data_IF_389972263595
#
_entry.id   IF_389972263595
#
_cell.length_a   1.000
_cell.length_b   1.000
_cell.length_c   1.000
_cell.angle_alpha   90.00
_cell.angle_beta   90.00
_cell.angle_gamma   90.00
#
_symmetry.space_group_name_H-M   'P 1'
#
loop_
_entity.id
_entity.type
_entity.pdbx_description
1 polymer ?
#
# COMPACT_ATOMS: atom_id res chain seq x y z
N UNK A 1 -2.38 18.73 -6.23
CA UNK A 1 -2.34 19.94 -7.71
C UNK A 1 -3.51 18.69 -8.51
N UNK A 2 -4.47 19.40 -9.04
CA UNK A 2 -5.28 18.77 -9.61
C UNK A 2 -5.32 18.01 -10.71
N UNK A 3 -5.03 16.70 -11.05
CA UNK A 3 -5.07 16.35 -12.64
C UNK A 3 -5.52 16.65 -13.47
N UNK A 4 -6.12 18.41 -13.43
CA UNK A 4 -6.34 18.90 -14.86
C UNK A 4 -5.26 20.28 -15.46
N UNK A 5 -4.52 19.64 -14.28
CA UNK A 5 -3.12 21.19 -14.34
C UNK A 5 -2.28 20.94 -15.74
N UNK A 6 -2.56 19.70 -16.21
CA UNK A 6 -1.65 18.85 -17.28
C UNK A 6 -2.24 19.53 -18.52
N UNK A 7 -3.55 20.29 -18.34
CA UNK A 7 -4.61 20.21 -19.67
C UNK A 7 -4.59 21.84 -19.79
N UNK A 8 -3.99 22.53 -18.91
CA UNK A 8 -3.66 24.27 -18.84
C UNK A 8 -1.99 24.48 -18.87
N UNK A 9 -0.99 23.42 -19.21
CA UNK A 9 0.26 24.34 -19.25
C UNK A 9 0.68 23.72 -20.22
N UNK A 10 1.07 24.80 -21.93
CA UNK A 10 0.89 24.80 -23.05
C UNK A 10 1.74 25.14 -23.39
N UNK A 11 4.02 24.24 -23.70
CA UNK A 11 4.61 24.81 -24.04
C UNK A 11 5.29 23.92 -25.32
N UNK A 12 5.79 24.79 -25.97
CA UNK A 12 6.46 23.90 -27.76
C UNK A 12 7.71 23.66 -27.21
N UNK A 13 8.12 22.22 -27.59
CA UNK A 13 9.61 21.92 -28.14
C UNK A 13 9.34 20.50 -27.35
N UNK A 14 10.53 19.86 -27.63
CA UNK A 14 10.95 17.78 -26.61
C UNK A 14 11.60 18.24 -25.39
N UNK A 15 11.55 17.60 -24.61
CA UNK A 15 12.16 17.66 -24.00
C UNK A 15 13.14 16.23 -23.49
N UNK A 16 15.06 16.70 -23.46
CA UNK A 16 15.00 14.74 -23.27
C UNK A 16 14.99 14.82 -21.89
N UNK A 17 14.84 13.29 -22.08
CA UNK A 17 14.17 12.55 -20.82
C UNK A 17 15.90 11.91 -20.67
N UNK A 18 16.42 11.97 -19.49
CA UNK A 18 17.87 11.29 -18.97
C UNK A 18 17.65 10.07 -17.62
N UNK A 19 16.37 10.26 -17.25
CA UNK A 19 15.94 9.74 -16.24
C UNK A 19 16.33 7.50 -15.70
N UNK A 20 16.52 7.26 -17.12
CA UNK A 20 16.87 5.77 -17.12
C UNK A 20 17.99 5.65 -17.01
N UNK A 21 18.92 6.34 -16.92
CA UNK A 21 20.55 6.65 -16.71
C UNK A 21 21.16 7.41 -15.78
N UNK A 22 20.46 8.67 -15.42
CA UNK A 22 21.12 9.72 -14.70
C UNK A 22 20.10 10.06 -13.45
N UNK A 23 20.57 10.30 -12.36
CA UNK A 23 19.81 11.19 -11.40
C UNK A 23 20.18 12.26 -11.07
N UNK A 24 20.98 12.92 -12.04
CA UNK A 24 21.14 14.23 -12.04
C UNK A 24 21.87 14.82 -13.28
N UNK A 25 21.25 16.08 -14.01
CA UNK A 25 21.64 16.39 -15.39
C UNK A 25 22.09 18.42 -14.74
N UNK A 26 22.72 18.99 -15.56
CA UNK A 26 22.31 20.18 -15.77
C UNK A 26 21.02 20.56 -16.90
N UNK A 27 20.32 21.72 -16.62
CA UNK A 27 19.23 21.86 -17.69
C UNK A 27 19.24 23.36 -17.88
N UNK A 28 18.43 23.64 -18.75
CA UNK A 28 17.59 25.40 -18.71
C UNK A 28 16.32 25.09 -18.54
N UNK A 29 16.09 26.41 -17.53
CA UNK A 29 14.65 26.47 -17.43
C UNK A 29 13.64 27.41 -18.81
N UNK A 30 12.96 26.60 -19.22
CA UNK A 30 12.32 26.99 -20.50
C UNK A 30 11.25 27.84 -20.04
N UNK A 31 10.20 27.40 -19.05
CA UNK A 31 8.99 28.24 -18.52
C UNK A 31 9.15 28.20 -17.48
N UNK A 32 8.19 29.21 -16.74
CA UNK A 32 7.69 29.19 -15.17
C UNK A 32 6.26 29.26 -15.28
N UNK A 33 5.73 28.62 -14.71
CA UNK A 33 4.26 28.72 -14.39
C UNK A 33 3.83 28.57 -12.71
N UNK A 34 2.50 29.68 -12.42
CA UNK A 34 2.08 30.01 -11.09
C UNK A 34 1.71 28.19 -10.51
N UNK A 35 1.19 28.34 -9.50
CA UNK A 35 0.33 27.10 -8.75
C UNK A 35 -1.13 26.39 -9.77
N UNK A 36 -1.71 27.47 -10.38
CA UNK A 36 -2.83 27.59 -11.37
C UNK A 36 -2.53 27.28 -12.74
N UNK A 37 -1.32 27.11 -13.19
CA UNK A 37 -1.25 26.30 -14.47
C UNK A 37 -0.97 27.54 -15.49
N UNK A 38 -1.03 29.11 -14.74
CA UNK A 38 -0.57 30.50 -15.79
C UNK A 38 1.16 30.95 -15.85
N UNK A 39 1.30 31.22 -17.03
CA UNK A 39 2.75 30.96 -17.87
C UNK A 39 3.21 32.50 -17.13
N UNK A 40 4.16 32.63 -15.97
CA UNK A 40 4.79 34.06 -15.38
C UNK A 40 6.35 33.95 -15.58
N UNK A 41 6.83 35.07 -15.66
CA UNK A 41 8.09 35.43 -16.27
C UNK A 41 8.88 35.31 -14.64
N UNK A 42 8.47 34.77 -13.82
CA UNK A 42 9.43 34.63 -12.45
C UNK A 42 8.80 33.79 -11.58
N UNK A 43 9.15 32.99 -10.58
CA UNK A 43 8.66 32.00 -9.37
C UNK A 43 9.95 32.81 -8.09
N UNK A 44 9.16 33.40 -7.04
CA UNK A 44 10.73 33.96 -5.83
C UNK A 44 10.21 33.05 -4.20
N UNK A 45 11.38 32.98 -4.06
CA UNK A 45 11.10 32.31 -2.65
C UNK A 45 10.11 32.39 -1.79
N UNK A 46 9.33 31.50 -1.43
CA UNK A 46 7.69 31.01 -1.21
C UNK A 46 6.66 30.43 -1.99
N UNK A 47 6.99 30.80 -3.23
CA UNK A 47 6.17 30.18 -4.02
C UNK A 47 6.05 28.99 -4.64
N UNK A 48 4.56 28.89 -4.92
CA UNK A 48 4.24 27.17 -5.31
C UNK A 48 4.12 27.24 -7.19
N UNK A 49 5.12 26.39 -7.91
CA UNK A 49 4.64 26.67 -9.12
C UNK A 49 5.51 25.31 -9.77
N UNK A 50 6.14 25.67 -11.47
CA UNK A 50 5.63 24.99 -12.28
C UNK A 50 7.06 25.20 -12.81
N UNK A 51 8.16 24.07 -13.22
CA UNK A 51 9.14 24.27 -13.93
C UNK A 51 8.71 23.36 -14.95
N UNK A 52 9.57 24.29 -16.30
CA UNK A 52 9.49 23.05 -17.49
C UNK A 52 10.87 23.72 -18.22
N UNK A 53 11.86 22.48 -18.15
CA UNK A 53 12.75 22.42 -18.46
C UNK A 53 13.89 21.67 -20.19
N UNK A 54 14.34 21.94 -20.49
CA UNK A 54 15.25 21.89 -22.09
C UNK A 54 15.49 20.14 -21.68
N UNK A 55 15.88 19.40 -20.79
CA UNK A 55 16.27 17.81 -20.16
C UNK A 55 16.26 17.94 -18.58
N UNK A 56 15.73 16.51 -18.57
CA UNK A 56 15.35 15.83 -17.00
C UNK A 56 15.71 14.81 -16.58
N UNK A 57 16.68 14.77 -15.32
CA UNK A 57 16.62 12.88 -15.02
C UNK A 57 14.90 12.70 -13.95
N UNK A 58 14.40 13.59 -13.83
CA UNK A 58 12.52 12.99 -13.26
C UNK A 58 12.07 12.21 -13.77
N UNK A 59 11.59 11.42 -13.63
CA UNK A 59 10.45 10.56 -14.48
C UNK A 59 8.92 10.82 -14.06
N UNK A 60 8.32 11.35 -14.78
CA UNK A 60 6.88 11.56 -14.40
C UNK A 60 5.84 10.64 -14.05
N UNK A 61 4.62 11.04 -13.60
CA UNK A 61 4.37 9.94 -13.44
C UNK A 61 3.30 9.07 -14.96
N UNK A 62 3.73 7.88 -14.49
CA UNK A 62 3.30 7.13 -15.76
C UNK A 62 3.06 5.86 -15.53
N UNK A 63 2.16 4.87 -16.29
CA UNK A 63 2.01 3.65 -16.14
C UNK A 63 1.90 2.88 -14.59
N UNK A 64 1.20 3.51 -13.82
CA UNK A 64 1.06 3.78 -12.39
C UNK A 64 2.49 4.40 -11.47
N UNK A 65 3.29 4.61 -12.21
CA UNK A 65 4.61 5.20 -11.49
C UNK A 65 4.45 6.12 -10.91
N UNK A 66 4.06 6.64 -9.86
CA UNK A 66 4.58 8.03 -9.23
C UNK A 66 5.94 8.64 -9.92
N UNK A 67 5.12 10.28 -9.73
CA UNK A 67 6.39 11.31 -10.21
C UNK A 67 7.51 11.59 -9.45
N UNK A 68 8.88 11.83 -9.81
CA UNK A 68 10.01 12.00 -9.32
C UNK A 68 9.52 13.34 -8.39
N UNK A 69 10.45 13.44 -7.40
CA UNK A 69 10.55 14.06 -6.27
C UNK A 69 11.99 14.50 -6.20
N UNK A 70 12.51 15.61 -5.45
CA UNK A 70 14.35 16.25 -5.84
C UNK A 70 14.18 17.54 -5.44
N UNK A 71 15.16 18.05 -6.22
CA UNK A 71 15.73 19.39 -6.18
C UNK A 71 16.27 19.75 -7.64
N UNK A 72 15.84 21.27 -8.06
CA UNK A 72 16.55 22.19 -9.35
C UNK A 72 17.00 23.23 -8.14
N UNK A 73 18.66 22.97 -8.34
CA UNK A 73 19.13 24.14 -7.88
C UNK A 73 20.17 25.34 -8.84
N UNK A 74 20.77 26.39 -8.05
CA UNK A 74 21.57 27.16 -8.74
C UNK A 74 22.49 27.74 -7.40
N UNK A 75 23.01 28.55 -7.84
CA UNK A 75 23.82 29.28 -6.92
C UNK A 75 22.99 30.56 -6.06
N UNK A 76 22.31 30.43 -5.28
CA UNK A 76 21.56 31.36 -4.30
C UNK A 76 19.87 30.81 -4.71
N UNK A 77 19.85 29.65 -5.41
CA UNK A 77 18.20 29.09 -6.29
C UNK A 77 18.24 27.82 -5.91
N UNK A 78 17.09 27.33 -5.23
CA UNK A 78 16.59 26.46 -4.69
C UNK A 78 14.80 25.93 -5.16
N UNK A 79 14.77 24.93 -5.59
CA UNK A 79 12.84 24.94 -5.42
C UNK A 79 12.99 23.01 -5.80
N UNK A 80 12.20 23.01 -4.40
CA UNK A 80 11.77 21.63 -4.07
C UNK A 80 10.72 20.73 -4.89
N UNK A 81 11.36 20.02 -6.05
CA UNK A 81 10.56 19.00 -7.09
C UNK A 81 9.37 18.25 -5.53
N UNK A 82 8.09 18.25 -5.39
CA UNK A 82 7.90 17.71 -4.66
C UNK A 82 6.75 16.38 -5.78
N UNK A 83 6.53 16.86 -7.25
CA UNK A 83 6.13 15.77 -7.94
C UNK A 83 6.63 16.03 -9.39
N UNK A 84 6.79 15.11 -10.17
CA UNK A 84 6.82 15.54 -11.67
C UNK A 84 5.48 14.77 -12.67
N UNK A 85 5.13 15.66 -13.40
CA UNK A 85 4.00 15.21 -14.24
C UNK A 85 4.63 15.31 -15.72
N UNK A 86 3.51 14.85 -16.48
CA UNK A 86 3.83 14.93 -18.08
C UNK A 86 2.36 15.89 -18.82
N UNK A 87 2.53 16.98 -19.41
CA UNK A 87 1.72 17.41 -20.66
C UNK A 87 1.94 17.06 -22.23
N UNK A 88 1.54 16.62 -22.49
CA UNK A 88 2.04 16.25 -24.53
C UNK A 88 3.75 16.09 -23.90
N UNK A 89 4.69 16.13 -24.74
CA UNK A 89 5.99 15.90 -24.79
C UNK A 89 6.69 16.77 -23.59
N UNK A 90 6.22 17.31 -23.00
CA UNK A 90 6.58 18.07 -21.79
C UNK A 90 6.79 17.58 -20.55
N UNK A 91 8.05 17.67 -19.46
CA UNK A 91 7.77 17.65 -18.02
C UNK A 91 7.58 18.72 -17.03
N UNK A 92 6.35 18.54 -16.56
CA UNK A 92 6.18 19.70 -15.43
C UNK A 92 6.78 19.41 -13.89
N UNK A 93 7.43 20.03 -13.38
CA UNK A 93 8.04 19.59 -12.22
C UNK A 93 7.75 20.72 -11.21
N UNK A 94 6.74 20.05 -10.18
CA UNK A 94 5.75 21.05 -9.72
C UNK A 94 6.32 20.87 -7.90
N UNK A 95 6.25 22.04 -7.80
CA UNK A 95 6.71 22.53 -6.42
C UNK A 95 6.88 24.12 -6.24
N UNK A 96 8.15 23.89 -4.86
CA UNK A 96 8.14 24.95 -4.49
C UNK A 96 9.52 25.87 -4.50
N UNK A 97 9.48 27.38 -4.74
CA UNK A 97 10.90 27.78 -4.36
C UNK A 97 11.36 28.01 -3.29
N UNK A 98 12.43 27.57 -2.43
CA UNK A 98 12.31 27.73 -1.30
C UNK A 98 13.43 28.84 -1.13
N UNK A 99 14.82 29.02 -1.77
CA UNK A 99 15.41 30.36 -2.06
C UNK A 99 15.61 30.79 -3.68
N UNK A 100 15.68 31.71 -3.64
CA UNK A 100 16.08 33.16 -4.77
C UNK A 100 15.10 33.18 -5.27
N UNK A 101 14.96 33.57 -6.42
CA UNK A 101 14.00 33.76 -7.95
C UNK A 101 14.37 33.30 -9.37
N UNK A 102 13.47 32.43 -10.04
CA UNK A 102 13.97 31.64 -11.17
C UNK A 102 13.24 32.29 -12.16
N UNK A 103 13.71 32.36 -13.01
CA UNK A 103 13.11 33.28 -14.71
C UNK A 103 13.07 32.06 -16.15
N UNK A 104 13.02 31.76 -16.96
CA UNK A 104 13.06 31.09 -17.97
C UNK A 104 14.53 32.10 -18.52
N UNK A 105 15.26 30.95 -19.38
CA UNK A 105 16.75 31.05 -19.83
C UNK A 105 17.40 30.92 -18.39
N UNK A 106 17.33 30.42 -17.12
CA UNK A 106 18.05 30.08 -16.00
C UNK A 106 18.69 28.46 -16.14
N UNK A 107 20.13 28.51 -15.70
CA UNK A 107 20.77 27.46 -15.76
C UNK A 107 20.34 26.94 -14.60
N UNK A 108 20.58 25.29 -14.37
CA UNK A 108 20.14 24.99 -13.36
C UNK A 108 20.83 23.60 -13.40
N UNK A 109 21.20 22.77 -12.18
CA UNK A 109 21.58 21.53 -11.67
C UNK A 109 20.12 20.98 -11.41
N UNK A 110 19.87 20.04 -12.25
CA UNK A 110 18.92 19.25 -11.19
C UNK A 110 19.04 17.59 -10.82
N UNK A 111 18.51 17.48 -9.45
CA UNK A 111 19.08 16.46 -8.53
C UNK A 111 17.61 15.43 -8.30
N UNK A 112 17.26 14.11 -8.71
CA UNK A 112 16.56 13.66 -8.22
C UNK A 112 16.41 12.58 -7.15
N UNK A 113 15.79 12.80 -5.93
CA UNK A 113 15.99 11.49 -5.06
C UNK A 113 15.85 10.34 -5.05
N UNK A 114 17.34 10.04 -5.03
CA UNK A 114 17.84 9.27 -5.15
C UNK A 114 17.50 7.70 -4.65
N UNK A 115 16.96 8.28 -3.03
CA UNK A 115 16.73 7.10 -2.53
C UNK A 115 14.69 6.76 -2.65
N UNK A 116 14.22 7.89 -2.38
CA UNK A 116 12.84 7.66 -3.65
C UNK A 116 13.14 6.85 -4.83
N UNK A 117 13.62 7.05 -5.66
CA UNK A 117 13.40 6.29 -6.90
C UNK A 117 13.87 5.28 -6.64
N UNK A 118 15.20 4.76 -6.18
CA UNK A 118 15.23 3.53 -5.71
C UNK A 118 14.29 2.84 -5.18
N UNK A 119 13.73 3.10 -4.20
CA UNK A 119 12.69 2.37 -3.45
C UNK A 119 10.60 2.37 -4.43
N UNK A 120 11.14 2.99 -5.16
CA UNK A 120 9.68 3.03 -6.01
C UNK A 120 10.55 1.98 -7.15
N UNK A 121 11.31 2.00 -7.87
CA UNK A 121 12.10 0.75 -8.74
C UNK A 121 12.02 -0.16 -8.26
N UNK A 122 12.26 -0.33 -7.11
CA UNK A 122 11.69 -1.76 -6.23
C UNK A 122 10.63 -2.70 -6.29
N UNK A 123 9.56 -1.42 -5.90
CA UNK A 123 7.86 -1.85 -6.11
C UNK A 123 7.88 -2.08 -7.33
N UNK A 124 8.52 -1.22 -8.70
CA UNK A 124 7.88 -1.34 -9.91
C UNK A 124 8.07 -2.77 -10.29
N UNK A 125 9.72 -2.94 -9.96
CA UNK A 125 10.36 -4.44 -10.90
C UNK A 125 9.54 -5.81 -9.76
N UNK A 126 9.05 -5.31 -8.58
CA UNK A 126 8.24 -6.47 -8.09
C UNK A 126 6.72 -6.37 -8.58
N UNK A 127 6.30 -5.15 -9.47
CA UNK A 127 4.89 -5.43 -9.86
C UNK A 127 4.83 -5.95 -10.65
N UNK A 128 6.06 -5.84 -11.55
CA UNK A 128 5.97 -6.73 -13.31
C UNK A 128 6.53 -8.55 -12.39
N UNK A 129 7.01 -8.87 -11.28
CA UNK A 129 7.21 -10.16 -11.21
C UNK A 129 5.71 -10.69 -10.78
N UNK A 130 5.00 -9.99 -9.61
CA UNK A 130 3.68 -10.09 -9.12
C UNK A 130 2.90 -10.27 -10.21
N UNK A 131 2.80 -9.42 -11.45
CA UNK A 131 1.60 -9.69 -12.02
C UNK A 131 1.60 -11.32 -13.08
N UNK A 132 2.77 -11.30 -13.13
CA UNK A 132 3.25 -12.53 -14.01
C UNK A 132 3.32 -13.94 -12.83
N UNK A 133 3.60 -13.75 -11.93
CA UNK A 133 2.98 -14.53 -10.50
C UNK A 133 1.26 -15.06 -10.59
N UNK A 134 0.64 -13.67 -10.36
CA UNK A 134 -0.86 -13.89 -10.76
C UNK A 134 -1.21 -14.66 -11.98
N UNK A 135 -0.66 -14.74 -12.78
CA UNK A 135 -1.11 -15.41 -13.96
C UNK A 135 -0.46 -16.70 -14.32
N UNK A 136 0.44 -17.03 -13.45
CA UNK A 136 0.98 -18.74 -13.15
C UNK A 136 -0.47 -18.93 -12.21
N UNK A 137 -0.58 -18.82 -11.05
CA UNK A 137 -1.17 -19.31 -10.53
C UNK A 137 -3.04 -19.19 -10.69
N UNK A 138 -3.03 -18.40 -11.01
CA UNK A 138 -4.96 -18.00 -11.37
C UNK A 138 -5.61 -18.47 -12.52
N UNK A 139 -4.42 -18.06 -13.77
CA UNK A 139 -4.88 -18.37 -15.60
C UNK A 139 -4.15 -16.81 -16.22
N UNK A 140 -4.48 -16.78 -17.46
CA UNK A 140 -3.88 -15.98 -18.32
C UNK A 140 -5.60 -14.93 -18.52
N UNK A 141 -6.64 -14.94 -17.35
CA UNK A 141 -7.66 -13.89 -17.56
C UNK A 141 -7.34 -12.61 -16.64
N UNK A 142 -6.02 -12.70 -15.86
CA UNK A 142 -5.89 -12.10 -14.92
C UNK A 142 -4.99 -10.62 -15.79
N UNK A 143 -5.73 -9.91 -15.83
CA UNK A 143 -5.72 -8.68 -16.56
C UNK A 143 -5.30 -7.43 -15.76
N UNK A 144 -4.65 -6.21 -15.77
CA UNK A 144 -4.36 -5.34 -15.19
C UNK A 144 -5.51 -4.41 -15.42
N UNK A 145 -6.22 -4.18 -14.33
CA UNK A 145 -7.37 -2.88 -14.25
C UNK A 145 -7.02 -1.87 -13.16
N UNK A 146 -5.87 -1.51 -12.89
CA UNK A 146 -5.27 -0.24 -12.19
C UNK A 146 -3.78 -0.46 -11.69
N UNK A 147 -2.98 0.60 -11.26
CA UNK A 147 -1.80 0.32 -10.37
C UNK A 147 -1.24 1.17 -10.26
N UNK A 148 -0.85 1.46 -8.90
CA UNK A 148 0.09 2.32 -8.13
C UNK A 148 1.40 1.89 -7.52
N UNK A 149 2.61 2.82 -8.07
CA UNK A 149 3.84 2.20 -7.68
C UNK A 149 4.64 3.72 -6.96
N UNK A 150 4.32 3.93 -5.75
CA UNK A 150 5.44 4.65 -5.06
C UNK A 150 6.79 3.82 -4.00
N UNK A 151 7.19 4.93 -3.48
CA UNK A 151 8.27 4.19 -2.57
C UNK A 151 8.04 3.61 -1.30
N UNK A 152 6.41 3.89 -1.17
CA UNK A 152 6.26 3.45 -0.02
C UNK A 152 5.26 1.58 -0.04
N UNK A 153 4.65 1.56 -0.89
CA UNK A 153 3.83 0.94 -1.81
C UNK A 153 3.70 0.46 -2.94
N UNK A 154 3.48 -0.45 -3.43
CA UNK A 154 2.84 -0.98 -4.73
C UNK A 154 1.11 -1.89 -4.30
N UNK A 155 0.66 -1.40 -5.27
CA UNK A 155 -0.77 -1.52 -5.61
C UNK A 155 -1.02 -1.89 -6.83
N UNK A 156 -2.11 -3.03 -7.03
CA UNK A 156 -2.47 -3.69 -8.08
C UNK A 156 -3.76 -4.08 -8.12
N UNK A 157 -4.28 -3.78 -9.31
CA UNK A 157 -5.76 -3.84 -9.52
C UNK A 157 -5.99 -5.22 -10.56
N UNK A 158 -6.58 -5.98 -10.50
CA UNK A 158 -6.59 -7.12 -11.82
C UNK A 158 -7.89 -7.77 -11.90
N UNK A 159 -8.25 -8.10 -12.94
CA UNK A 159 -9.44 -9.11 -13.08
C UNK A 159 -9.62 -10.51 -12.71
N UNK A 160 -10.25 -10.49 -11.37
CA UNK A 160 -10.56 -12.26 -10.92
C UNK A 160 -11.93 -11.82 -10.30
N UNK A 161 -13.15 -12.89 -10.19
CA UNK A 161 -13.90 -12.76 -9.71
C UNK A 161 -14.59 -13.09 -8.59
N UNK A 162 -13.10 -14.07 -7.79
CA UNK A 162 -13.51 -14.57 -6.46
C UNK A 162 -12.31 -14.22 -5.66
N UNK A 163 -12.57 -13.85 -4.42
CA UNK A 163 -11.45 -13.91 -3.41
C UNK A 163 -10.53 -15.04 -3.58
N UNK A 164 -9.06 -14.47 -3.64
CA UNK A 164 -8.09 -15.38 -3.36
C UNK A 164 -7.80 -15.91 -1.98
N UNK A 165 -7.62 -17.34 -1.96
CA UNK A 165 -7.56 -18.92 -1.02
C UNK A 165 -5.86 -17.62 -0.51
N UNK A 166 -5.88 -18.28 0.39
CA UNK A 166 -4.43 -18.27 1.46
C UNK A 166 -3.40 -18.60 0.95
N UNK A 167 -3.91 -19.79 0.31
CA UNK A 167 -2.48 -20.87 -0.49
C UNK A 167 -1.98 -20.16 -1.82
N UNK A 168 -3.50 -19.42 -2.48
CA UNK A 168 -2.84 -18.91 -3.19
C UNK A 168 -1.89 -17.68 -3.50
N UNK A 169 -2.72 -17.15 -2.21
CA UNK A 169 -1.59 -15.81 -2.00
C UNK A 169 -0.13 -15.88 -1.47
N UNK A 170 0.04 -17.25 -0.86
CA UNK A 170 1.19 -17.49 -0.18
C UNK A 170 2.22 -18.29 -1.79
N UNK A 171 1.52 -18.78 -2.51
CA UNK A 171 2.25 -18.91 -3.77
C UNK A 171 2.75 -18.06 -4.60
N UNK A 172 1.69 -17.38 -4.64
CA UNK A 172 2.27 -15.75 -5.57
C UNK A 172 3.41 -14.83 -4.67
N UNK A 173 3.35 -14.89 -3.46
CA UNK A 173 4.65 -14.37 -2.75
C UNK A 173 5.46 -15.26 -2.31
N UNK A 174 5.82 -16.55 -2.82
CA UNK A 174 6.72 -17.72 -3.02
C UNK A 174 7.50 -17.16 -4.05
N UNK A 175 6.33 -17.48 -5.70
CA UNK A 175 7.28 -17.50 -7.12
C UNK A 175 7.78 -15.25 -6.58
N UNK A 176 7.37 -14.74 -6.40
CA UNK A 176 7.89 -13.70 -6.89
C UNK A 176 9.25 -13.80 -6.05
N UNK A 177 9.04 -14.28 -4.75
CA UNK A 177 10.61 -14.50 -3.75
C UNK A 177 11.73 -15.17 -4.51
N UNK A 178 11.13 -16.14 -5.23
CA UNK A 178 12.39 -17.08 -5.50
C UNK A 178 12.70 -16.06 -7.13
N UNK A 179 11.86 -15.62 -7.79
CA UNK A 179 12.49 -14.39 -8.54
C UNK A 179 13.65 -13.67 -8.09
N UNK A 180 12.76 -13.51 -7.13
CA UNK A 180 14.49 -12.74 -6.13
C UNK A 180 15.58 -13.27 -5.96
N UNK A 181 15.49 -14.00 -5.37
CA UNK A 181 16.55 -15.04 -5.13
C UNK A 181 17.37 -15.28 -6.36
N UNK A 182 17.02 -15.82 -7.14
CA UNK A 182 17.29 -15.89 -8.68
C UNK A 182 18.45 -15.11 -9.07
N UNK A 183 18.02 -13.84 -8.39
CA UNK A 183 18.55 -12.32 -8.78
C UNK A 183 19.22 -12.11 -10.25
N UNK A 184 18.17 -12.22 -11.19
CA UNK A 184 18.57 -12.33 -12.74
C UNK A 184 18.66 -11.24 -13.08
N UNK A 185 19.24 -10.45 -14.66
CA UNK A 185 19.63 -9.21 -14.56
C UNK A 185 18.14 -9.26 -15.39
N UNK A 186 18.07 -7.62 -15.06
CA UNK A 186 16.92 -6.78 -15.85
C UNK A 186 16.79 -6.08 -16.85
N UNK A 187 16.22 -6.45 -18.07
CA UNK A 187 16.97 -5.96 -19.67
C UNK A 187 15.61 -5.61 -19.95
N UNK A 188 16.18 -4.17 -20.93
CA UNK A 188 14.81 -3.12 -21.38
C UNK A 188 15.54 -2.98 -22.49
N UNK A 189 14.80 -2.73 -23.71
CA UNK A 189 14.71 -3.12 -25.16
C UNK A 189 13.59 -2.17 -25.65
N UNK A 190 14.62 -1.31 -26.81
CA UNK A 190 13.77 -0.39 -27.40
C UNK A 190 13.41 -1.05 -28.85
N UNK A 191 12.06 -1.95 -29.03
CA UNK A 191 11.86 -2.65 -30.22
C UNK A 191 11.00 -2.21 -30.80
N UNK A 192 10.59 -2.28 -32.04
CA UNK A 192 9.14 -2.14 -33.01
C UNK A 192 7.77 -3.19 -32.47
N UNK A 193 6.78 -2.47 -32.34
CA UNK A 193 5.65 -3.14 -31.31
C UNK A 193 5.34 -4.98 -31.98
N UNK A 194 5.81 -4.69 -33.52
CA UNK A 194 5.79 -6.49 -33.75
C UNK A 194 6.61 -7.20 -33.21
N UNK A 195 7.61 -6.66 -32.70
CA UNK A 195 8.95 -7.43 -32.71
C UNK A 195 8.90 -8.13 -30.98
N UNK A 196 8.10 -6.70 -30.23
CA UNK A 196 7.63 -6.90 -28.88
C UNK A 196 6.98 -8.16 -28.91
N UNK A 197 5.81 -8.16 -29.56
CA UNK A 197 4.83 -9.05 -29.14
C UNK A 197 5.05 -10.33 -29.49
N UNK A 198 5.96 -10.40 -30.71
CA UNK A 198 6.41 -12.10 -31.24
C UNK A 198 7.52 -12.55 -30.30
N UNK A 199 8.05 -11.34 -28.96
CA UNK A 199 9.00 -11.86 -27.81
C UNK A 199 8.06 -12.54 -26.48
N UNK A 200 6.84 -12.32 -26.82
CA UNK A 200 5.97 -12.39 -25.70
C UNK A 200 5.74 -11.45 -24.74
N UNK A 201 6.33 -9.97 -25.44
CA UNK A 201 5.73 -9.01 -24.57
C UNK A 201 3.50 -8.52 -24.45
N UNK A 202 3.66 -8.96 -23.15
CA UNK A 202 2.70 -8.67 -23.07
C UNK A 202 2.04 -6.85 -22.72
N UNK A 203 1.22 -6.26 -23.69
CA UNK A 203 0.69 -4.86 -23.35
C UNK A 203 -0.26 -4.87 -22.47
N UNK A 204 -0.24 -3.42 -21.75
CA UNK A 204 -0.82 -3.13 -20.53
C UNK A 204 -2.04 -2.66 -21.20
N UNK A 205 -3.26 -2.96 -20.33
CA UNK A 205 -4.23 -2.28 -21.14
C UNK A 205 -4.74 -1.18 -21.15
N UNK A 206 -5.16 -0.49 -22.16
CA UNK A 206 -5.82 1.23 -22.22
C UNK A 206 -4.46 1.89 -22.98
N UNK A 207 -3.30 1.65 -22.59
CA UNK A 207 -2.34 2.22 -23.77
C UNK A 207 -2.31 2.12 -24.92
N UNK A 208 -2.11 3.78 -26.00
CA UNK A 208 -1.20 3.72 -27.17
C UNK A 208 -0.28 3.68 -27.17
N UNK A 209 0.18 2.59 -28.42
CA UNK A 209 1.99 2.34 -28.51
C UNK A 209 1.69 3.16 -30.24
N UNK A 210 3.59 3.64 -29.37
CA UNK A 210 3.91 4.29 -30.89
C UNK A 210 4.33 2.71 -31.90
N UNK A 211 5.19 3.38 -32.84
CA UNK A 211 6.28 2.53 -33.31
C UNK A 211 7.13 1.86 -32.82
N UNK A 212 7.87 2.26 -31.83
CA UNK A 212 8.96 1.84 -30.58
C UNK A 212 8.14 1.74 -29.44
N UNK A 213 8.28 0.26 -28.72
CA UNK A 213 8.14 0.55 -27.62
C UNK A 213 9.13 -0.27 -26.03
N UNK A 214 9.49 0.10 -25.49
CA UNK A 214 10.07 -0.51 -24.80
C UNK A 214 9.67 -1.88 -24.07
N UNK A 215 10.36 -2.24 -24.13
CA UNK A 215 10.10 -4.36 -23.48
C UNK A 215 11.20 -4.43 -22.51
N UNK A 216 10.15 -4.17 -21.42
CA UNK A 216 11.23 -5.03 -20.03
C UNK A 216 11.06 -6.38 -19.93
N UNK A 217 12.18 -7.27 -19.37
CA UNK A 217 12.54 -8.59 -19.83
C UNK A 217 13.09 -9.06 -17.91
N UNK A 218 12.09 -10.01 -17.31
CA UNK A 218 12.64 -10.14 -16.00
C UNK A 218 12.73 -11.29 -15.27
N UNK A 219 13.55 -11.93 -14.79
CA UNK A 219 13.34 -13.45 -14.52
C UNK A 219 13.62 -14.46 -15.62
N UNK A 220 14.72 -14.02 -16.53
CA UNK A 220 15.04 -15.14 -17.45
C UNK A 220 13.64 -15.51 -18.43
N UNK A 221 13.31 -13.93 -18.68
CA UNK A 221 11.81 -14.93 -19.25
C UNK A 221 10.82 -14.97 -18.60
N UNK A 222 10.67 -14.88 -16.77
CA UNK A 222 9.98 -14.73 -16.00
C UNK A 222 8.44 -13.83 -16.18
N UNK A 223 8.96 -12.63 -16.75
CA UNK A 223 8.02 -11.47 -17.07
C UNK A 223 8.59 -10.63 -18.05
N UNK A 224 7.61 -10.84 -19.16
CA UNK A 224 8.21 -9.96 -20.32
C UNK A 224 6.79 -8.71 -21.10
N UNK A 225 7.22 -7.86 -20.65
CA UNK A 225 6.06 -6.62 -20.32
C UNK A 225 6.76 -5.13 -21.40
N UNK A 226 5.87 -4.47 -21.81
CA UNK A 226 5.86 -3.39 -22.33
C UNK A 226 5.68 -2.24 -21.53
N UNK A 227 6.76 -1.75 -20.74
CA UNK A 227 7.17 -0.81 -19.32
C UNK A 227 7.89 0.37 -19.98
N UNK A 228 7.51 1.94 -20.01
CA UNK A 228 8.44 3.03 -20.06
C UNK A 228 8.69 2.96 -18.65
N UNK A 229 8.47 2.98 -17.25
CA UNK A 229 8.54 3.08 -15.81
C UNK A 229 9.98 3.27 -15.84
N UNK A 230 10.76 3.02 -14.34
CA UNK A 230 11.80 2.99 -14.11
C UNK A 230 11.87 1.57 -13.40
N UNK A 231 13.04 0.72 -13.14
CA UNK A 231 13.24 -0.39 -12.89
C UNK A 231 14.68 -0.49 -12.26
N UNK A 232 14.55 -2.18 -11.34
CA UNK A 232 16.07 -2.33 -10.76
C UNK A 232 16.91 -2.79 -11.72
N UNK A 233 17.94 -2.67 -11.40
CA UNK A 233 18.73 -3.59 -12.36
C UNK A 233 19.09 -5.53 -12.19
N UNK A 234 18.47 -5.83 -11.38
CA UNK A 234 18.67 -7.13 -10.83
C UNK A 234 17.14 -7.63 -10.18
N UNK A 235 16.77 -8.95 -9.96
CA UNK A 235 15.54 -8.94 -9.52
C UNK A 235 15.90 -9.12 -8.04
N UNK A 236 17.27 -9.34 -7.90
CA UNK A 236 17.87 -9.30 -5.69
C UNK A 236 17.26 -7.99 -5.58
N UNK A 237 17.85 -6.78 -6.58
CA UNK A 237 18.05 -5.63 -5.86
C UNK A 237 16.63 -5.45 -5.12
N UNK A 238 15.44 -6.12 -5.43
CA UNK A 238 14.22 -5.93 -4.42
C UNK A 238 14.60 -6.25 -2.87
N UNK A 239 15.34 -7.39 -3.09
CA UNK A 239 15.24 -7.80 -1.30
C UNK A 239 14.29 -9.04 -1.10
N UNK A 240 13.01 -8.24 -0.69
CA UNK A 240 11.80 -9.32 -0.19
C UNK A 240 10.84 -8.76 -0.91
N UNK A 241 9.59 -9.63 -1.45
CA UNK A 241 8.28 -9.20 -1.43
C UNK A 241 7.54 -9.59 -0.34
N UNK A 242 6.49 -8.67 0.32
CA UNK A 242 5.47 -9.32 1.27
C UNK A 242 3.73 -8.66 0.31
N UNK A 243 2.65 -9.53 0.31
CA UNK A 243 1.70 -8.97 0.54
C UNK A 243 1.07 -9.12 1.86
N UNK A 244 0.88 -7.75 1.77
CA UNK A 244 -0.19 -6.73 3.16
C UNK A 244 -1.56 -6.95 2.96
N UNK A 245 -1.93 -6.83 1.66
CA UNK A 245 -3.55 -6.79 2.02
C UNK A 245 -4.36 -7.43 0.54
N UNK A 246 -5.24 -7.90 0.54
CA UNK A 246 -6.14 -8.64 -0.47
C UNK A 246 -7.66 -8.66 -0.20
N UNK A 247 -8.24 -7.80 -1.91
CA UNK A 247 -9.23 -7.43 -0.86
C UNK A 247 -10.36 -7.17 -2.86
N UNK A 248 -11.38 -6.74 -2.65
CA UNK A 248 -12.17 -6.73 -3.86
C UNK A 248 -12.57 -4.95 -3.63
N UNK A 249 -12.34 -4.50 -4.84
CA UNK A 249 -12.58 -3.22 -5.46
C UNK A 249 -13.82 -2.96 -6.03
N UNK A 250 -14.44 -3.97 -7.18
CA UNK A 250 -15.04 -3.67 -7.71
C UNK A 250 -15.77 -5.08 -7.95
N UNK A 251 -16.84 -5.59 -9.12
CA UNK A 251 -17.50 -6.62 -9.58
C UNK A 251 -16.23 -6.92 -10.18
N UNK A 252 -15.70 -8.06 -10.48
CA UNK A 252 -14.57 -9.06 -11.18
C UNK A 252 -13.57 -8.33 -11.21
N UNK A 253 -13.46 -7.19 -10.07
CA UNK A 253 -11.88 -6.47 -10.07
C UNK A 253 -11.75 -7.00 -8.46
N UNK A 254 -9.67 -7.04 -8.27
CA UNK A 254 -9.59 -7.30 -6.86
C UNK A 254 -7.88 -6.68 -7.16
N UNK A 255 -7.68 -6.39 -5.99
CA UNK A 255 -6.60 -5.48 -5.61
C UNK A 255 -5.69 -6.23 -4.92
N UNK A 256 -4.39 -6.09 -4.49
CA UNK A 256 -3.22 -6.54 -4.28
C UNK A 256 -2.26 -5.50 -3.41
N UNK A 257 -2.40 -5.28 -2.62
CA UNK A 257 -1.01 -4.27 -2.15
C UNK A 257 0.08 -5.36 -1.42
N UNK A 258 1.45 -5.03 -1.61
CA UNK A 258 2.29 -5.64 -1.77
C UNK A 258 3.28 -4.64 -1.28
N UNK A 259 4.26 -5.00 -0.30
CA UNK A 259 5.48 -4.06 -0.23
C UNK A 259 6.93 -4.85 -0.49
N UNK A 260 8.19 -3.70 -0.55
CA UNK A 260 9.75 -4.41 -1.01
C UNK A 260 10.66 -3.88 0.44
N UNK A 261 11.63 -4.54 0.19
CA UNK A 261 12.88 -4.61 0.55
C UNK A 261 12.63 -3.68 2.08
N UNK A 262 13.21 -2.47 2.48
CA UNK A 262 12.73 -2.02 3.81
C UNK A 262 11.21 -1.92 4.42
N UNK A 263 10.62 -2.08 3.61
CA UNK A 263 9.27 -1.56 3.74
C UNK A 263 8.65 -2.57 4.43
N UNK A 264 8.77 -3.80 3.40
CA UNK A 264 8.68 -5.29 3.44
C UNK A 264 9.05 -5.84 4.80
N UNK A 265 10.55 -5.56 5.37
CA UNK A 265 11.27 -6.15 6.70
C UNK A 265 10.88 -5.20 7.83
N UNK A 266 9.91 -4.01 7.53
CA UNK A 266 9.83 -3.15 8.50
C UNK A 266 8.51 -3.63 8.74
N UNK A 267 7.56 -3.73 8.16
CA UNK A 267 6.43 -4.76 8.40
C UNK A 267 6.25 -6.23 8.75
N UNK A 268 7.51 -7.24 8.64
CA UNK A 268 7.75 -8.11 9.08
C UNK A 268 7.95 -8.21 10.54
N UNK A 269 8.99 -7.24 10.82
CA UNK A 269 9.44 -6.74 12.30
C UNK A 269 8.42 -6.40 13.09
N UNK A 270 7.24 -5.56 12.21
CA UNK A 270 6.00 -5.02 13.15
C UNK A 270 4.94 -6.18 13.69
N UNK A 271 5.12 -7.71 12.70
CA UNK A 271 4.06 -8.52 13.18
C UNK A 271 5.07 -9.19 14.01
N UNK A 272 6.28 -9.53 14.27
CA UNK A 272 6.89 -10.35 14.85
C UNK A 272 6.87 -9.64 16.90
N UNK A 273 6.70 -8.28 16.27
CA UNK A 273 7.08 -7.83 17.75
C UNK A 273 5.63 -7.78 18.58
N UNK A 274 4.52 -7.66 17.55
CA UNK A 274 3.02 -8.21 18.16
C UNK A 274 3.30 -9.78 18.82
N UNK A 275 3.11 -10.35 18.10
CA UNK A 275 3.45 -11.72 18.25
C UNK A 275 4.26 -11.90 19.66
N UNK A 276 5.19 -11.35 19.84
CA UNK A 276 6.15 -11.33 21.48
C UNK A 276 5.37 -10.82 22.09
N UNK A 277 4.44 -9.57 21.88
CA UNK A 277 3.82 -8.78 22.65
C UNK A 277 2.55 -9.38 23.72
N UNK A 278 1.62 -10.78 22.16
CA UNK A 278 0.52 -11.26 22.77
C UNK A 278 1.02 -12.42 23.74
N UNK A 279 2.32 -13.37 22.81
CA UNK A 279 3.13 -14.66 24.00
C UNK A 279 3.35 -13.91 25.12
N UNK A 280 3.91 -12.71 25.52
CA UNK A 280 3.92 -12.28 26.86
C UNK A 280 3.19 -12.24 27.66
N UNK A 281 1.89 -11.65 27.08
CA UNK A 281 0.88 -11.56 27.66
C UNK A 281 0.07 -12.86 28.41
N UNK A 282 0.54 -13.85 27.63
CA UNK A 282 -0.12 -15.07 27.93
C UNK A 282 0.75 -15.43 28.72
N UNK A 283 1.81 -15.16 28.97
CA UNK A 283 3.26 -16.28 29.62
C UNK A 283 3.79 -17.37 28.89
N UNK A 284 3.87 -17.35 27.32
CA UNK A 284 3.90 -18.55 26.27
C UNK A 284 5.45 -17.77 25.71
N UNK A 285 5.17 -18.52 24.32
CA UNK A 285 6.51 -18.47 23.69
C UNK A 285 5.68 -18.45 22.14
N UNK A 286 5.94 -17.80 21.24
CA UNK A 286 5.77 -18.07 19.66
C UNK A 286 5.68 -19.37 19.56
N UNK A 287 5.97 -20.28 19.90
CA UNK A 287 5.76 -21.90 19.44
C UNK A 287 4.59 -22.40 20.59
N UNK A 288 4.20 -22.33 21.24
CA UNK A 288 2.77 -22.58 22.33
C UNK A 288 1.61 -21.19 22.07
N UNK A 289 2.11 -20.43 21.53
CA UNK A 289 1.02 -19.28 21.62
C UNK A 289 -0.48 -19.23 21.41
N UNK A 290 -0.31 -20.49 20.28
CA UNK A 290 -2.09 -20.49 20.19
C UNK A 290 -2.74 -21.86 21.02
N UNK A 291 -1.67 -22.91 21.71
CA UNK A 291 -2.25 -23.79 22.86
C UNK A 291 -2.22 -22.38 24.04
N UNK A 292 -1.77 -21.59 24.30
CA UNK A 292 -1.51 -20.79 25.20
C UNK A 292 -3.14 -20.06 25.50
N UNK A 293 -3.28 -19.29 24.43
CA UNK A 293 -4.54 -18.31 24.22
C UNK A 293 -6.21 -19.51 23.91
N UNK A 294 -6.07 -20.67 23.14
CA UNK A 294 -6.99 -21.67 23.59
C UNK A 294 -7.02 -22.15 24.74
N UNK A 295 -5.95 -22.14 25.65
CA UNK A 295 -6.08 -22.82 27.00
C UNK A 295 -6.84 -21.44 27.87
N UNK A 296 -6.84 -20.25 27.72
CA UNK A 296 -7.35 -18.86 28.81
C UNK A 296 -8.85 -19.12 27.79
N UNK A 297 -8.78 -19.08 26.73
CA UNK A 297 -10.34 -19.13 26.13
C UNK A 297 -10.89 -20.20 27.03
N UNK A 298 -10.72 -21.47 26.85
CA UNK A 298 -11.40 -22.68 27.61
C UNK A 298 -11.93 -22.44 29.11
N UNK A 299 -10.65 -21.42 29.98
CA UNK A 299 -10.58 -21.25 31.31
C UNK A 299 -11.30 -20.44 31.23
N UNK A 300 -11.40 -19.16 30.47
CA UNK A 300 -12.51 -17.83 30.65
C UNK A 300 -14.30 -18.75 30.30
N UNK A 301 -14.17 -19.22 29.74
CA UNK A 301 -15.39 -20.37 29.08
C UNK A 301 -15.86 -21.03 30.97
N UNK A 302 -15.04 -21.84 31.37
CA UNK A 302 -15.49 -22.22 32.35
C UNK A 302 -15.68 -21.27 33.65
N UNK A 303 -15.00 -20.48 33.93
CA UNK A 303 -14.93 -19.13 34.94
C UNK A 303 -16.15 -18.75 34.60
N UNK A 304 -16.67 -18.51 33.76
CA UNK A 304 -18.22 -17.81 33.27
C UNK A 304 -19.16 -18.65 33.69
N UNK A 305 -19.39 -20.00 33.51
CA UNK A 305 -19.74 -20.90 33.64
C UNK A 305 -19.95 -20.89 35.59
N UNK A 306 -19.13 -21.42 36.00
CA UNK A 306 -18.80 -21.26 37.45
C UNK A 306 -19.83 -19.80 38.31
N UNK A 307 -19.00 -19.14 37.36
CA UNK A 307 -19.66 -17.35 38.55
C UNK A 307 -21.35 -17.87 38.26
N UNK A 308 -21.64 -17.77 36.96
CA UNK A 308 -23.21 -17.89 37.23
C UNK A 308 -23.82 -18.97 37.87
N UNK A 309 -23.04 -20.25 37.78
CA UNK A 309 -23.64 -21.15 38.88
C UNK A 309 -23.59 -20.58 40.77
N UNK A 310 -22.34 -20.11 40.66
CA UNK A 310 -22.71 -19.10 42.01
C UNK A 310 -23.41 -18.26 42.34
N UNK A 311 -23.80 -17.24 41.35
CA UNK A 311 -24.81 -16.36 41.32
C UNK A 311 -25.89 -17.13 41.55
N UNK A 312 -26.16 -18.31 40.55
CA UNK A 312 -27.57 -19.07 41.23
C UNK A 312 -27.65 -19.75 42.33
N UNK A 313 -26.33 -20.02 43.02
CA UNK A 313 -26.33 -20.24 44.60
C UNK A 313 -26.94 -19.35 45.47
N UNK A 314 -26.00 -18.41 45.16
CA UNK A 314 -26.49 -17.20 46.22
C UNK A 314 -27.89 -16.65 45.87
N UNK A 315 -28.34 -16.51 45.14
CA UNK A 315 -29.64 -16.32 44.76
C UNK A 315 -30.90 -17.47 45.48
N UNK A 316 -30.42 -18.47 45.37
CA UNK A 316 -31.23 -19.61 46.24
C UNK A 316 -31.16 -19.35 47.26
N UNK A 317 -30.22 -18.98 48.04
CA UNK A 317 -30.15 -18.93 49.47
C UNK A 317 -30.22 -17.88 50.10
N UNK A 318 -30.14 -16.64 49.29
CA UNK A 318 -31.45 -15.32 49.70
C UNK A 318 -32.54 -15.79 49.73
N UNK A 319 -33.41 -16.17 48.41
CA UNK A 319 -34.54 -16.80 48.62
C UNK A 319 -35.16 -17.66 49.98
N UNK A 320 -34.06 -18.52 50.25
CA UNK A 320 -34.30 -18.89 51.52
C UNK A 320 -34.48 -18.34 52.65
N UNK A 321 -33.54 -17.77 52.85
CA UNK A 321 -33.52 -16.68 53.92
C UNK A 321 -34.71 -15.85 54.06
N UNK A 322 -34.57 -15.38 52.60
CA UNK A 322 -36.24 -14.55 52.69
C UNK A 322 -37.37 -15.10 52.67
N UNK A 323 -37.52 -16.27 52.51
CA UNK A 323 -39.19 -17.08 53.07
C UNK A 323 -39.19 -17.79 54.22
N UNK A 324 -38.06 -17.37 55.27
CA UNK A 324 -37.95 -17.83 56.31
C UNK A 324 -38.72 -16.41 57.19
N UNK A 325 -38.33 -15.18 56.29
CA UNK A 325 -38.69 -13.85 57.00
C UNK A 325 -40.21 -13.66 56.68
N UNK A 326 -41.00 -14.79 55.94
CA UNK A 326 -42.52 -14.72 55.54
C UNK A 326 -43.58 -14.83 56.32
N UNK A 327 -44.32 -13.45 56.90
CA UNK A 327 -45.33 -13.46 57.69
C UNK A 327 -46.78 -14.27 57.07
N UNK A 328 -47.12 -14.52 58.12
CA UNK A 328 -48.44 -15.22 57.24
C UNK A 328 -49.95 -13.95 57.91
N UNK A 329 -50.72 -13.78 56.77
CA UNK A 329 -51.61 -12.79 56.89
C UNK A 329 -53.60 -13.37 56.20
N UNK A 330 -53.98 -14.35 57.28
CA UNK A 330 -54.72 -14.95 56.86
C UNK A 330 -54.78 -16.08 56.55
N UNK A 331 -53.56 -16.92 56.64
CA UNK A 331 -53.36 -17.78 55.63
C UNK A 331 -52.81 -17.73 54.72
N UNK A 332 -52.17 -16.75 54.25
CA UNK A 332 -51.55 -16.28 53.12
C UNK A 332 -50.16 -16.29 53.43
N UNK A 333 -49.22 -16.95 53.33
CA UNK A 333 -47.66 -15.90 53.19
C UNK A 333 -47.68 -14.68 52.58
N UNK A 334 -47.30 -13.88 53.22
CA UNK A 334 -46.62 -12.70 52.46
C UNK A 334 -45.07 -12.18 53.16
N UNK A 335 -44.28 -12.09 51.76
CA UNK A 335 -42.96 -11.74 51.71
C UNK A 335 -42.85 -10.02 51.26
N UNK A 336 -42.25 -8.78 51.88
CA UNK A 336 -41.65 -7.61 51.69
C UNK A 336 -40.58 -7.47 52.24
N UNK A 337 -39.05 -7.71 50.51
CA UNK A 337 -37.85 -7.58 51.22
C UNK A 337 -37.39 -6.23 50.21
N UNK A 338 -36.56 -6.14 50.30
CA UNK A 338 -35.75 -4.90 49.63
C UNK A 338 -34.19 -5.88 48.84
N UNK A 339 -34.13 -6.35 48.06
CA UNK A 339 -32.86 -6.74 47.75
C UNK A 339 -31.99 -5.59 46.58
N UNK A 340 -30.88 -6.02 46.76
CA UNK A 340 -29.78 -5.23 46.21
C UNK A 340 -29.59 -6.17 44.72
N UNK A 341 -29.40 -5.81 44.05
CA UNK A 341 -28.86 -6.38 42.41
C UNK A 341 -29.66 -6.09 41.23
N UNK A 342 -29.04 -6.60 40.09
CA UNK A 342 -29.62 -5.85 38.53
C UNK A 342 -31.27 -6.75 38.60
N UNK A 343 -31.59 -6.58 37.43
CA UNK A 343 -33.17 -7.27 37.24
C UNK A 343 -32.89 -8.76 37.03
N UNK A 344 -31.92 -9.14 36.22
CA UNK A 344 -31.89 -10.86 36.55
C UNK A 344 -31.77 -11.36 37.37
N UNK A 345 -30.73 -10.91 38.45
CA UNK A 345 -30.78 -11.64 39.31
C UNK A 345 -31.85 -11.39 40.74
N UNK A 346 -32.86 -10.50 40.33
CA UNK A 346 -33.86 -10.35 41.15
C UNK A 346 -35.16 -11.24 40.58
N UNK A 347 -35.63 -11.63 39.54
CA UNK A 347 -35.78 -12.75 38.49
C UNK A 347 -36.02 -14.14 39.44
N UNK A 348 -34.32 -14.15 39.34
CA UNK A 348 -33.68 -15.36 39.76
C UNK A 348 -34.07 -15.62 41.18
N UNK A 349 -34.06 -14.48 42.00
CA UNK A 349 -34.27 -14.98 43.76
C UNK A 349 -35.89 -15.20 43.44
N UNK A 350 -36.72 -14.21 43.01
CA UNK A 350 -38.26 -14.55 42.84
C UNK A 350 -38.73 -16.05 42.41
N UNK A 351 -38.16 -16.38 41.62
CA UNK A 351 -38.58 -17.75 41.10
C UNK A 351 -37.65 -18.98 42.16
N UNK A 352 -36.72 -18.65 42.88
CA UNK A 352 -36.24 -19.61 44.19
C UNK A 352 -37.27 -19.78 45.54
N UNK A 353 -37.82 -18.09 45.20
CA UNK A 353 -38.84 -18.46 46.33
C UNK A 353 -40.82 -18.96 45.86
N UNK A 354 -40.68 -19.21 45.13
CA UNK A 354 -42.19 -19.92 44.22
C UNK A 354 -41.70 -21.18 44.24
N UNK A 355 -40.61 -21.78 44.08
CA UNK A 355 -40.56 -23.17 44.27
C UNK A 355 -40.84 -23.94 45.82
#
# INVERSE_FOLDING_TARGET
FSATLGQRVHTRGRVEFRGYEELATAATVVSVFDAEGAEIGALRAGDRGILVLDRTPFYAESGGQVGDAGSIAAAGLTFEVEDTQTSGDQFLHIGRLVSGEVHPGALVDCQVDSERRRRTRLNHSATHLMHAALRRVLGEHVQQKGSLVSADRLRFDFSHPEPLKAAEIEQIEALVNAEIQNNSAVDTALLGYQEAVARGAMALFGEKYGDQVRVLTMGDGFSVELCGGTHASRTGDIGVFRVVSEAGVAAGVRRIEALTGPGALAWIREAEALLDQIASSVRGSRGDLSEKVGNLLEENRRLARELDALKQKLAAAAGADLSASAVDVAGIKVLAARIEGGADDLLQTLDALKA
#
